data_IF_971049330754
#
_entry.id   IF_971049330754
#
_cell.length_a   1.000
_cell.length_b   1.000
_cell.length_c   1.000
_cell.angle_alpha   90.00
_cell.angle_beta   90.00
_cell.angle_gamma   90.00
#
_symmetry.space_group_name_H-M   'P 1'
#
loop_
_entity.id
_entity.type
_entity.pdbx_description
1 polymer ?
#
# COMPACT_ATOMS: atom_id res chain seq x y z
N UNK A 1 -29.72 -6.66 -3.15
CA UNK A 1 -29.25 -5.42 -4.09
C UNK A 1 -28.51 -5.29 -5.50
N UNK A 2 -28.99 -4.73 -5.89
CA UNK A 2 -28.28 -4.61 -7.69
C UNK A 2 -27.25 -4.18 -7.63
N UNK A 3 -25.92 -4.96 -7.85
CA UNK A 3 -24.97 -4.88 -8.16
C UNK A 3 -24.82 -3.89 -9.32
N UNK A 4 -24.06 -2.87 -8.84
CA UNK A 4 -24.27 -1.62 -10.32
C UNK A 4 -22.64 -2.36 -11.08
N UNK A 5 -23.22 -2.74 -12.13
CA UNK A 5 -22.98 -3.63 -13.09
C UNK A 5 -22.02 -2.84 -14.10
N UNK A 6 -21.70 -1.71 -13.95
CA UNK A 6 -21.11 -0.79 -14.88
C UNK A 6 -19.99 -0.67 -14.99
N UNK A 7 -18.92 -0.96 -16.16
CA UNK A 7 -17.32 -0.51 -15.95
C UNK A 7 -16.64 0.58 -15.26
N UNK A 8 -15.75 0.44 -14.57
CA UNK A 8 -14.68 1.18 -13.63
C UNK A 8 -14.21 2.14 -14.73
N UNK A 9 -14.36 3.68 -14.23
CA UNK A 9 -13.39 4.98 -14.85
C UNK A 9 -11.99 4.65 -14.57
N UNK A 10 -11.14 5.01 -16.28
CA UNK A 10 -9.58 4.89 -15.45
C UNK A 10 -9.66 6.36 -16.07
N UNK A 11 -8.34 7.39 -15.16
CA UNK A 11 -7.58 8.17 -15.32
C UNK A 11 -6.05 8.61 -15.17
N UNK A 12 -5.31 9.10 -15.57
CA UNK A 12 -3.90 9.29 -14.77
C UNK A 12 -4.43 11.09 -14.79
N UNK A 13 -3.64 11.27 -12.68
CA UNK A 13 -3.71 12.68 -12.84
C UNK A 13 -2.33 12.86 -12.39
N UNK A 14 -1.56 13.93 -12.88
CA UNK A 14 -0.17 14.63 -12.93
C UNK A 14 -0.01 15.58 -11.84
N UNK A 15 0.65 15.39 -10.81
CA UNK A 15 1.00 16.42 -9.51
C UNK A 15 0.92 16.10 -8.64
N UNK A 16 0.80 16.78 -7.54
CA UNK A 16 1.27 16.82 -5.87
C UNK A 16 0.18 16.22 -5.85
N UNK A 17 0.32 15.20 -4.62
CA UNK A 17 -1.13 14.06 -4.35
C UNK A 17 -1.83 15.24 -3.11
N UNK A 18 -1.27 15.87 -2.63
CA UNK A 18 -1.26 16.95 -1.47
C UNK A 18 -2.78 18.01 -1.71
N UNK A 19 -2.31 18.19 -2.91
CA UNK A 19 -3.32 19.42 -3.88
C UNK A 19 -5.34 18.24 -4.00
N UNK A 20 -4.81 16.51 -4.30
CA UNK A 20 -5.80 15.74 -4.09
C UNK A 20 -6.25 16.13 -3.12
N UNK A 21 -5.72 16.04 -1.92
CA UNK A 21 -6.22 15.41 -0.53
C UNK A 21 -6.68 16.53 -0.02
N UNK A 22 -6.50 18.11 -0.66
CA UNK A 22 -7.38 19.59 -0.17
C UNK A 22 -8.44 19.72 -1.12
N UNK A 23 -8.78 19.19 -2.33
CA UNK A 23 -10.27 19.37 -3.28
C UNK A 23 -10.80 18.76 -2.56
N UNK A 24 -11.85 19.69 -1.84
CA UNK A 24 -13.35 19.08 -1.01
C UNK A 24 -14.00 18.00 -2.34
N UNK A 25 -13.89 18.50 -3.41
CA UNK A 25 -14.32 17.31 -4.17
C UNK A 25 -14.18 15.99 -3.85
N UNK A 26 -13.23 15.46 -3.17
CA UNK A 26 -12.83 14.11 -2.97
C UNK A 26 -12.91 13.29 -1.29
N UNK A 27 -13.87 14.28 -0.54
CA UNK A 27 -14.53 14.04 0.51
C UNK A 27 -14.60 12.47 0.44
N UNK A 28 -14.66 11.45 1.49
CA UNK A 28 -14.87 10.38 1.45
C UNK A 28 -14.12 9.35 0.17
N UNK A 29 -13.38 10.08 -0.53
CA UNK A 29 -12.18 9.49 -1.62
C UNK A 29 -11.14 8.49 -0.74
N UNK A 30 -11.21 7.65 -1.22
CA UNK A 30 -10.13 6.26 -0.78
C UNK A 30 -8.44 6.66 -1.60
N UNK A 31 -7.42 6.78 -1.07
CA UNK A 31 -6.13 7.22 -1.21
C UNK A 31 -4.94 5.63 -0.31
N UNK A 32 -4.53 5.08 -1.75
CA UNK A 32 -3.82 4.56 -1.49
C UNK A 32 -2.30 5.19 -1.23
N UNK A 33 -1.90 4.87 0.39
CA UNK A 33 -0.48 5.11 0.48
C UNK A 33 0.35 4.04 0.43
N UNK A 34 1.94 4.42 0.11
CA UNK A 34 2.93 3.68 0.36
C UNK A 34 3.19 3.85 1.77
N UNK A 35 3.46 2.85 2.24
CA UNK A 35 3.98 2.60 3.68
C UNK A 35 4.95 1.26 4.02
N UNK A 36 5.26 1.63 5.07
CA UNK A 36 6.45 0.26 5.84
C UNK A 36 4.98 -1.00 6.33
N UNK A 37 5.77 -2.08 6.77
CA UNK A 37 4.68 -2.96 7.21
C UNK A 37 4.31 -2.85 8.80
N UNK A 38 4.94 -1.66 9.25
CA UNK A 38 4.46 -1.29 10.60
C UNK A 38 3.56 -0.09 10.22
N UNK A 39 3.17 0.49 9.55
CA UNK A 39 1.93 0.95 9.08
C UNK A 39 2.46 2.35 9.61
N UNK A 40 4.00 2.98 9.50
CA UNK A 40 4.59 4.22 9.31
C UNK A 40 5.90 4.38 8.10
N UNK A 41 6.09 5.55 7.96
CA UNK A 41 6.84 5.88 6.33
C UNK A 41 8.35 6.40 7.03
N UNK A 42 8.75 5.81 7.78
CA UNK A 42 10.29 6.18 8.33
C UNK A 42 11.29 6.39 6.74
N UNK A 43 11.99 7.40 7.13
CA UNK A 43 13.40 7.50 5.61
C UNK A 43 14.39 6.11 5.69
N UNK A 44 14.44 5.53 6.54
CA UNK A 44 15.28 4.27 6.98
C UNK A 44 14.78 2.86 7.73
N UNK A 45 15.30 1.92 7.70
CA UNK A 45 15.17 1.03 8.49
C UNK A 45 16.07 1.15 9.46
N UNK A 46 16.91 2.55 9.48
CA UNK A 46 17.75 2.52 11.26
C UNK A 46 16.77 3.49 11.89
N UNK A 47 15.75 4.02 11.59
CA UNK A 47 14.99 5.13 12.10
C UNK A 47 13.91 4.29 12.63
N UNK A 48 13.66 4.40 14.17
CA UNK A 48 12.71 3.70 14.87
C UNK A 48 11.51 4.78 15.77
N UNK A 49 10.01 4.07 15.58
CA UNK A 49 9.11 4.92 15.95
C UNK A 49 9.36 6.26 16.82
N UNK A 50 10.48 5.69 17.72
CA UNK A 50 10.64 6.85 18.96
C UNK A 50 11.51 8.01 18.49
N UNK A 51 12.17 8.19 17.52
CA UNK A 51 12.23 9.20 16.63
C UNK A 51 11.02 10.32 16.54
N UNK A 52 9.63 9.61 16.38
CA UNK A 52 8.37 10.03 16.11
C UNK A 52 8.78 11.15 14.66
N UNK A 53 7.61 11.63 14.42
CA UNK A 53 6.97 11.81 13.16
C UNK A 53 7.18 12.97 12.46
N UNK A 54 8.30 13.79 13.10
CA UNK A 54 8.92 15.32 12.47
C UNK A 54 9.28 15.08 11.26
N UNK A 55 10.26 14.01 11.26
CA UNK A 55 11.10 13.66 9.96
C UNK A 55 10.19 13.63 9.00
N UNK A 56 8.66 13.40 8.86
CA UNK A 56 7.82 13.78 7.37
C UNK A 56 7.80 14.19 6.77
N UNK A 57 8.01 15.48 7.68
CA UNK A 57 7.79 16.96 6.94
C UNK A 57 9.05 16.90 6.03
N UNK A 58 10.20 16.81 5.61
CA UNK A 58 11.68 16.51 5.44
C UNK A 58 11.42 15.53 3.67
N UNK A 59 11.07 14.08 4.33
CA UNK A 59 10.23 13.45 3.07
C UNK A 59 9.35 13.87 2.26
N UNK A 60 9.88 13.87 0.99
CA UNK A 60 8.99 14.39 0.17
C UNK A 60 8.65 12.83 -1.03
N UNK A 61 8.71 12.02 -0.38
CA UNK A 61 8.05 10.99 -1.03
C UNK A 61 6.63 10.64 -0.68
N UNK A 62 6.19 9.96 -1.63
CA UNK A 62 4.32 9.71 -1.67
C UNK A 62 3.57 9.45 -0.51
N UNK A 63 4.15 8.30 0.73
CA UNK A 63 4.12 7.86 1.76
C UNK A 63 3.59 9.02 2.52
N UNK A 64 4.81 9.58 3.07
CA UNK A 64 4.67 10.74 4.16
C UNK A 64 4.30 12.03 3.86
N UNK A 65 4.04 12.34 2.11
CA UNK A 65 3.39 13.50 1.68
C UNK A 65 2.09 13.26 2.09
N UNK A 66 0.87 11.58 1.53
CA UNK A 66 -0.20 11.51 1.80
C UNK A 66 -0.18 11.50 3.30
N UNK A 67 0.91 10.94 4.40
CA UNK A 67 0.35 10.66 5.71
C UNK A 67 0.63 12.15 6.56
N UNK A 68 0.73 13.19 5.87
CA UNK A 68 0.90 14.27 6.47
C UNK A 68 -0.26 15.23 6.31
N UNK A 69 -0.85 14.63 4.91
CA UNK A 69 -2.34 15.49 4.63
C UNK A 69 -3.34 15.00 5.43
N UNK A 70 -2.85 13.65 6.14
CA UNK A 70 -3.74 13.50 7.33
C UNK A 70 -3.19 13.32 8.97
N UNK A 71 -2.77 14.44 9.31
CA UNK A 71 -1.72 13.93 10.41
C UNK A 71 -2.28 13.55 11.73
N UNK A 72 -3.20 13.46 11.90
CA UNK A 72 -4.02 13.33 12.78
C UNK A 72 -4.03 11.45 13.40
N UNK A 73 -4.10 10.95 11.70
CA UNK A 73 -3.92 9.26 11.23
C UNK A 73 -2.72 8.86 12.03
N UNK A 74 -1.25 9.66 11.33
CA UNK A 74 -0.05 9.69 11.51
C UNK A 74 0.25 9.58 12.68
N UNK A 75 0.06 10.66 13.58
CA UNK A 75 0.27 10.71 14.86
C UNK A 75 -0.51 9.98 15.95
N UNK A 76 -1.62 8.91 15.17
CA UNK A 76 -2.44 7.78 16.40
C UNK A 76 -1.70 6.58 15.58
N UNK A 77 -1.20 6.28 14.82
CA UNK A 77 -0.09 5.03 14.50
C UNK A 77 0.79 4.84 15.17
N UNK A 78 1.65 5.90 14.94
CA UNK A 78 2.86 5.92 16.31
C UNK A 78 2.69 6.14 16.84
N UNK A 79 2.01 6.46 18.28
CA UNK A 79 1.66 7.54 19.55
C UNK A 79 0.92 6.79 20.34
N UNK A 80 -0.69 6.48 19.20
CA UNK A 80 -1.36 6.39 19.97
C UNK A 80 -2.31 5.14 19.92
N UNK A 81 -1.80 3.96 18.81
CA UNK A 81 -2.76 2.85 18.54
C UNK A 81 -2.20 1.82 19.70
N UNK A 82 -3.58 1.26 19.79
CA UNK A 82 -3.75 0.44 20.87
C UNK A 82 -2.59 -1.26 20.60
N UNK A 83 -1.55 -1.52 21.11
CA UNK A 83 -0.37 -2.36 21.50
C UNK A 83 -0.60 -3.52 22.40
N UNK A 84 -0.20 -4.67 22.44
CA UNK A 84 -0.28 -5.40 23.63
C UNK A 84 0.26 -4.78 24.40
N UNK A 85 -0.32 -4.00 25.98
CA UNK A 85 0.44 -4.04 27.00
C UNK A 85 1.02 -2.40 27.31
N UNK A 86 0.29 -1.90 25.59
CA UNK A 86 0.89 -0.29 25.94
C UNK A 86 0.25 0.65 24.68
N UNK A 87 0.17 1.80 24.24
CA UNK A 87 0.03 2.93 23.56
C UNK A 87 0.99 3.31 22.50
N UNK A 88 1.23 3.70 21.30
CA UNK A 88 2.11 3.79 20.42
C UNK A 88 3.11 2.51 20.02
N UNK A 89 3.52 2.63 18.77
CA UNK A 89 4.72 1.80 18.49
C UNK A 89 5.97 2.28 19.38
N UNK A 90 7.26 1.14 19.25
CA UNK A 90 8.06 1.66 19.93
C UNK A 90 9.64 0.89 19.32
N UNK A 91 10.56 1.07 19.17
CA UNK A 91 11.55 0.20 19.17
C UNK A 91 11.77 -1.29 19.55
N UNK A 92 10.78 -1.86 20.49
CA UNK A 92 10.99 -2.65 21.06
C UNK A 92 9.19 -3.34 20.49
N UNK A 93 8.36 -2.63 20.43
CA UNK A 93 6.94 -3.42 19.53
C UNK A 93 6.19 -2.23 19.09
N UNK A 94 6.39 -3.04 17.52
CA UNK A 94 5.57 -2.50 16.48
C UNK A 94 4.38 -3.50 15.64
N UNK A 95 3.74 -2.70 15.00
CA UNK A 95 2.80 -3.07 14.32
C UNK A 95 3.88 -4.17 13.13
N UNK A 96 2.98 -5.27 12.72
CA UNK A 96 3.82 -6.00 11.92
C UNK A 96 2.77 -6.44 11.13
N UNK A 97 2.01 -5.65 9.43
CA UNK A 97 1.20 -6.09 8.54
C UNK A 97 1.42 -7.64 7.88
N UNK A 98 2.52 -8.72 7.93
CA UNK A 98 2.95 -9.81 7.88
C UNK A 98 2.55 -10.37 8.88
N UNK A 99 2.38 -10.52 10.20
CA UNK A 99 2.00 -11.24 11.51
C UNK A 99 1.47 -12.39 11.52
N UNK A 100 0.18 -12.63 10.75
CA UNK A 100 -0.66 -13.30 10.00
C UNK A 100 -0.05 -14.17 9.06
N UNK A 101 0.86 -13.81 8.13
CA UNK A 101 1.21 -14.40 7.21
C UNK A 101 2.19 -15.01 7.44
N UNK A 102 3.25 -14.77 8.08
CA UNK A 102 4.19 -15.42 9.23
C UNK A 102 3.97 -16.11 9.76
N UNK A 103 3.03 -16.44 10.79
CA UNK A 103 2.50 -17.62 11.23
C UNK A 103 2.08 -18.76 10.59
N UNK A 104 1.24 -18.33 9.77
CA UNK A 104 0.81 -19.45 8.58
C UNK A 104 1.74 -19.75 7.55
N UNK A 105 3.02 -19.22 7.30
CA UNK A 105 4.08 -19.35 6.43
C UNK A 105 5.02 -20.21 7.20
N UNK A 106 4.92 -20.41 8.70
CA UNK A 106 5.85 -21.23 9.48
C UNK A 106 7.04 -20.02 9.81
N UNK A 107 7.20 -19.11 9.32
CA UNK A 107 8.43 -18.35 9.14
C UNK A 107 9.02 -17.81 10.14
N UNK A 108 8.91 -17.97 11.70
CA UNK A 108 9.71 -18.39 12.31
C UNK A 108 10.95 -19.73 12.70
N UNK A 109 9.98 -21.00 12.42
CA UNK A 109 10.67 -22.17 11.87
C UNK A 109 12.13 -22.48 10.49
N UNK A 110 11.57 -21.67 9.58
CA UNK A 110 12.36 -21.49 8.74
C UNK A 110 13.40 -20.63 8.26
N UNK A 111 12.97 -19.44 9.04
CA UNK A 111 14.09 -18.10 9.25
C UNK A 111 14.15 -17.22 7.94
N UNK A 112 13.09 -16.98 7.30
CA UNK A 112 12.92 -16.70 5.58
C UNK A 112 13.51 -15.20 5.51
N UNK A 113 13.14 -14.11 6.56
CA UNK A 113 13.69 -12.37 7.07
C UNK A 113 13.96 -12.33 8.33
N UNK A 114 13.94 -11.36 9.11
CA UNK A 114 13.83 -10.43 10.09
C UNK A 114 12.54 -9.46 9.66
N UNK A 115 12.21 -8.84 10.45
CA UNK A 115 11.10 -7.61 10.52
C UNK A 115 12.17 -6.35 11.38
N UNK A 116 12.11 -5.02 10.26
CA UNK A 116 13.29 -4.33 11.25
C UNK A 116 12.74 -2.62 10.88
N UNK A 117 12.39 -2.65 12.06
CA UNK A 117 11.35 -0.98 11.40
C UNK A 117 10.66 -0.81 10.20
N UNK A 118 9.67 -1.99 10.40
CA UNK A 118 8.39 -2.33 9.55
C UNK A 118 9.25 -2.51 7.91
N UNK A 119 10.81 -2.78 8.25
CA UNK A 119 11.37 -3.28 6.36
C UNK A 119 11.55 -4.72 6.67
N UNK A 120 11.29 -5.48 5.52
CA UNK A 120 11.39 -6.96 5.46
C UNK A 120 12.95 -7.01 5.34
N UNK A 121 14.18 -7.84 5.96
CA UNK A 121 14.84 -7.74 6.02
C UNK A 121 15.58 -9.42 5.41
N UNK A 122 15.58 -9.78 4.68
CA UNK A 122 15.89 -11.08 4.01
C UNK A 122 17.35 -11.38 4.57
N UNK A 123 18.23 -12.47 4.20
CA UNK A 123 19.44 -13.34 3.54
C UNK A 123 18.84 -13.81 2.10
N UNK A 124 19.99 -13.92 1.71
CA UNK A 124 20.22 -14.81 0.18
C UNK A 124 19.28 -15.77 0.51
N UNK A 125 20.03 -16.76 1.46
CA UNK A 125 19.45 -17.93 1.48
C UNK A 125 17.98 -18.26 2.13
N UNK A 126 17.39 -17.26 3.07
CA UNK A 126 16.15 -16.91 2.92
C UNK A 126 15.16 -16.56 2.59
N UNK A 127 15.72 -15.64 1.28
CA UNK A 127 14.99 -15.43 -0.37
C UNK A 127 14.32 -16.79 -0.60
N UNK A 128 15.87 -17.69 -0.99
CA UNK A 128 16.32 -18.86 -1.77
C UNK A 128 14.99 -19.63 -1.14
N UNK A 129 14.99 -19.83 0.02
CA UNK A 129 14.23 -20.77 1.30
C UNK A 129 12.58 -20.39 0.82
N UNK A 130 12.23 -19.09 0.51
CA UNK A 130 10.61 -18.63 0.84
C UNK A 130 10.32 -18.53 -0.96
N UNK A 131 11.18 -18.68 -1.86
CA UNK A 131 11.12 -18.85 -3.02
C UNK A 131 10.56 -20.56 -3.37
N UNK A 132 11.44 -21.10 -3.14
CA UNK A 132 10.91 -22.45 -3.02
C UNK A 132 9.59 -22.86 -1.66
N UNK A 133 9.34 -22.76 -0.50
CA UNK A 133 8.24 -22.14 0.17
C UNK A 133 7.19 -21.99 -1.08
N UNK A 134 6.96 -20.77 -1.42
CA UNK A 134 5.97 -20.48 -2.57
C UNK A 134 5.52 -21.82 -3.87
N UNK A 135 6.78 -22.03 -4.57
CA UNK A 135 6.60 -22.64 -5.69
C UNK A 135 5.84 -24.25 -4.95
N UNK A 136 6.44 -24.65 -3.73
CA UNK A 136 5.82 -25.84 -3.00
C UNK A 136 3.69 -25.43 -2.98
N UNK A 137 3.58 -24.46 -2.77
CA UNK A 137 1.73 -24.30 -2.62
C UNK A 137 0.94 -24.44 -4.12
N UNK A 138 -0.01 -25.18 -3.80
CA UNK A 138 -1.01 -24.93 -4.40
C UNK A 138 -1.58 -23.65 -4.45
N UNK A 139 -2.51 -23.85 -5.83
CA UNK A 139 -2.88 -22.12 -5.94
C UNK A 139 -4.18 -21.74 -4.75
N UNK A 140 -4.65 -23.02 -4.09
CA UNK A 140 -5.84 -22.85 -3.10
C UNK A 140 -5.03 -22.21 -1.88
N UNK A 141 -3.91 -22.58 -1.19
CA UNK A 141 -3.21 -22.49 -0.34
C UNK A 141 -2.11 -20.98 -0.70
N UNK A 142 -2.01 -21.02 -1.39
CA UNK A 142 -1.02 -19.52 -2.16
C UNK A 142 -2.36 -18.25 -1.62
N UNK A 143 -3.54 -18.51 -2.61
CA UNK A 143 -4.44 -17.68 -2.37
C UNK A 143 -5.21 -17.27 -1.29
N UNK A 144 -5.31 -18.46 -0.10
CA UNK A 144 -5.48 -18.72 1.34
C UNK A 144 -4.23 -17.62 2.08
N UNK A 145 -3.01 -17.90 1.51
CA UNK A 145 -2.04 -17.62 2.70
C UNK A 145 -2.17 -15.90 2.42
N UNK A 146 -1.98 -15.45 0.98
CA UNK A 146 -1.72 -14.32 0.47
C UNK A 146 -2.84 -13.49 1.30
N UNK A 147 -4.26 -14.10 1.58
CA UNK A 147 -5.23 -13.09 1.88
C UNK A 147 -5.01 -12.72 3.85
N UNK A 148 -3.84 -13.33 3.59
CA UNK A 148 -3.54 -13.14 5.65
C UNK A 148 -2.28 -11.65 5.51
N UNK A 149 -1.88 -11.54 4.44
CA UNK A 149 -1.53 -9.81 3.83
C UNK A 149 -2.37 -8.92 4.34
N UNK A 150 -1.76 -7.75 5.38
CA UNK A 150 -2.49 -6.76 6.23
C UNK A 150 -2.43 -5.57 5.48
N UNK A 151 -3.03 -4.38 5.43
CA UNK A 151 -2.98 -3.11 5.09
C UNK A 151 -3.35 -2.54 6.39
N UNK A 152 -3.03 -1.17 6.27
CA UNK A 152 -3.88 -0.13 7.09
C UNK A 152 -4.97 0.19 6.79
N UNK A 153 -6.25 0.55 7.48
CA UNK A 153 -7.22 1.35 6.83
C UNK A 153 -7.09 2.81 8.00
N UNK A 154 -7.06 3.82 7.93
CA UNK A 154 -7.75 5.13 8.02
C UNK A 154 -8.78 5.65 7.61
N UNK A 155 -10.05 4.96 8.00
CA UNK A 155 -11.41 5.71 7.74
C UNK A 155 -11.25 7.06 7.83
N UNK A 156 -12.14 8.03 7.23
CA UNK A 156 -12.54 9.54 7.39
C UNK A 156 -11.99 10.05 8.65
N UNK A 157 -10.38 10.22 7.63
CA UNK A 157 -9.53 10.79 8.50
C UNK A 157 -9.52 12.49 8.03
N UNK A 158 -9.69 13.26 8.61
CA UNK A 158 -9.68 14.61 8.86
C UNK A 158 -8.60 15.29 7.60
N UNK A 159 -8.52 15.78 6.37
CA UNK A 159 -7.51 16.57 5.90
C UNK A 159 -6.91 17.79 6.73
N UNK A 160 -5.24 17.39 7.64
CA UNK A 160 -5.10 18.75 8.13
C UNK A 160 -4.74 19.82 7.21
N UNK A 161 -4.48 20.09 5.90
CA UNK A 161 -3.96 21.16 4.84
C UNK A 161 -4.81 22.23 5.17
N UNK A 162 -4.13 23.50 4.92
CA UNK A 162 -4.78 24.26 4.55
C UNK A 162 -6.10 24.60 5.12
N UNK A 163 -6.50 24.34 6.26
CA UNK A 163 -7.70 24.33 6.99
C UNK A 163 -8.54 23.47 6.39
N UNK A 164 -8.66 22.16 5.51
CA UNK A 164 -9.34 21.45 5.02
C UNK A 164 -11.02 21.19 6.21
N UNK A 165 -11.89 20.78 5.39
CA UNK A 165 -12.77 20.77 6.65
C UNK A 165 -13.84 19.15 6.12
N UNK A 166 -13.14 18.95 5.28
CA UNK A 166 -13.68 17.55 4.63
C UNK A 166 -12.34 16.44 5.73
N UNK A 167 -13.24 15.34 5.20
CA UNK A 167 -12.10 13.91 5.34
C UNK A 167 -11.99 12.82 3.97
N UNK A 168 -11.08 11.91 4.48
CA UNK A 168 -10.91 11.30 3.59
C UNK A 168 -10.23 9.90 4.29
N UNK A 169 -10.46 9.00 2.96
CA UNK A 169 -9.83 7.47 3.97
C UNK A 169 -8.53 6.75 3.27
N UNK A 170 -7.58 6.67 4.24
CA UNK A 170 -6.36 6.21 3.21
C UNK A 170 -5.88 4.80 3.99
N UNK A 171 -5.32 4.02 2.73
CA UNK A 171 -5.64 2.72 2.94
C UNK A 171 -3.46 2.45 2.53
N UNK A 172 -3.06 1.94 4.05
CA UNK A 172 -1.53 2.06 3.84
C UNK A 172 -1.23 0.88 3.55
N UNK A 173 -0.64 0.69 2.56
CA UNK A 173 0.27 -0.72 2.00
C UNK A 173 1.62 -0.52 2.17
N UNK A 174 2.50 -1.59 2.45
CA UNK A 174 3.28 -1.72 1.76
C UNK A 174 4.13 -2.72 0.56
N UNK A 175 4.71 -2.03 -0.18
CA UNK A 175 5.88 -3.19 -1.02
C UNK A 175 7.21 -3.91 -0.33
N UNK A 176 7.97 -4.21 -0.52
CA UNK A 176 8.96 -5.16 -0.17
C UNK A 176 10.11 -4.33 -0.65
N UNK A 177 11.00 -4.05 0.27
CA UNK A 177 12.37 -2.96 0.08
C UNK A 177 13.50 -3.50 -0.63
N UNK A 178 13.02 -3.85 -2.33
CA UNK A 178 14.09 -4.37 -2.91
C UNK A 178 15.33 -3.26 -3.00
N UNK A 179 15.06 -2.16 -3.34
CA UNK A 179 16.52 -1.38 -3.35
C UNK A 179 17.57 -1.46 -2.10
N UNK A 180 16.99 -1.77 -0.92
CA UNK A 180 17.92 -1.98 0.29
C UNK A 180 18.77 -3.31 0.43
N UNK A 181 18.61 -3.99 -0.67
CA UNK A 181 19.14 -5.54 -1.10
C UNK A 181 19.68 -6.23 -2.36
N UNK A 182 21.07 -6.04 -2.36
CA UNK A 182 21.78 -6.44 -3.51
C UNK A 182 21.23 -8.02 -4.33
N UNK A 183 19.83 -7.99 -3.84
CA UNK A 183 19.53 -9.80 -4.31
C UNK A 183 19.43 -9.70 -5.84
N UNK A 184 19.23 -10.46 -6.68
CA UNK A 184 18.42 -10.68 -8.08
C UNK A 184 16.54 -10.71 -8.29
N UNK A 185 16.35 -9.84 -8.97
CA UNK A 185 15.00 -9.51 -9.08
C UNK A 185 14.38 -10.85 -9.20
N UNK A 186 14.94 -12.22 -9.56
CA UNK A 186 14.55 -13.63 -9.82
C UNK A 186 13.90 -13.85 -8.68
N UNK A 187 14.75 -13.79 -7.27
CA UNK A 187 14.89 -14.62 -6.47
C UNK A 187 13.23 -13.11 -5.45
N UNK A 188 13.29 -11.70 -6.13
CA UNK A 188 12.12 -11.00 -5.00
C UNK A 188 10.68 -11.61 -5.80
N UNK A 189 10.62 -11.83 -6.84
CA UNK A 189 9.51 -11.55 -7.69
C UNK A 189 8.60 -12.04 -7.25
N UNK A 190 8.86 -13.55 -6.81
CA UNK A 190 7.33 -14.45 -6.29
C UNK A 190 6.84 -14.16 -5.14
N UNK A 191 7.67 -13.30 -4.07
CA UNK A 191 7.43 -12.47 -2.95
C UNK A 191 6.89 -10.94 -2.94
N UNK A 192 7.52 -10.30 -4.23
CA UNK A 192 7.15 -8.73 -4.30
C UNK A 192 5.66 -8.63 -5.10
N UNK A 193 5.84 -9.54 -5.74
CA UNK A 193 4.48 -9.63 -6.87
C UNK A 193 2.99 -9.94 -5.93
N UNK A 194 3.30 -10.68 -5.03
CA UNK A 194 2.30 -11.66 -3.99
C UNK A 194 2.16 -10.15 -2.97
N UNK A 195 3.18 -9.15 -2.60
CA UNK A 195 2.30 -8.31 -1.68
C UNK A 195 2.04 -7.28 -1.96
N UNK A 196 2.04 -6.66 -3.60
CA UNK A 196 1.61 -5.85 -4.49
C UNK A 196 0.22 -6.53 -4.53
N UNK A 197 -0.26 -7.64 -5.20
CA UNK A 197 -1.33 -8.07 -5.27
C UNK A 197 -2.31 -8.07 -4.09
N UNK A 198 -1.78 -8.35 -3.32
CA UNK A 198 -2.45 -8.10 -1.96
C UNK A 198 -2.74 -6.82 -1.41
N UNK A 199 -1.84 -5.76 -1.48
CA UNK A 199 -2.28 -4.33 -1.48
C UNK A 199 -3.26 -3.70 -2.49
N UNK A 200 -3.07 -4.05 -3.69
CA UNK A 200 -4.15 -3.66 -4.66
C UNK A 200 -5.45 -4.27 -4.28
N UNK A 201 -5.35 -5.24 -3.86
CA UNK A 201 -6.73 -6.14 -3.50
C UNK A 201 -7.29 -5.60 -2.61
N UNK A 202 -6.97 -5.51 -1.81
CA UNK A 202 -7.24 -4.91 -0.38
C UNK A 202 -7.67 -3.57 -0.62
N UNK A 203 -6.97 -2.80 -1.25
CA UNK A 203 -7.65 -1.47 -1.79
C UNK A 203 -8.84 -1.14 -2.25
N UNK A 204 -9.18 -2.15 -3.51
CA UNK A 204 -10.12 -2.23 -4.41
C UNK A 204 -10.96 -3.03 -3.59
N UNK A 205 -11.12 -4.20 -2.60
CA UNK A 205 -12.05 -3.92 -1.66
C UNK A 205 -12.82 -3.05 -0.79
N UNK A 206 -11.17 -2.28 0.24
CA UNK A 206 -11.84 -0.56 1.13
C UNK A 206 -12.35 0.17 0.46
N UNK A 207 -12.32 0.28 -1.24
CA UNK A 207 -13.05 1.10 -2.25
C UNK A 207 -14.88 1.12 -2.30
N UNK A 208 -14.71 -0.34 -2.26
CA UNK A 208 -16.21 -1.13 -2.34
C UNK A 208 -17.50 -0.60 -1.04
N UNK A 209 -16.57 -1.31 0.07
CA UNK A 209 -16.91 -0.84 1.42
C UNK A 209 -17.16 0.87 1.17
N UNK A 210 -16.46 1.51 0.86
CA UNK A 210 -16.51 2.94 1.14
C UNK A 210 -17.92 3.45 0.21
N UNK A 211 -17.64 3.11 -0.83
CA UNK A 211 -18.92 3.54 -1.81
C UNK A 211 -20.06 2.72 -1.50
N UNK A 212 -20.34 1.94 -0.80
CA UNK A 212 -21.21 1.26 -0.26
C UNK A 212 -21.70 2.08 0.66
N UNK A 213 -20.88 2.80 1.84
CA UNK A 213 -21.25 3.60 2.57
C UNK A 213 -21.27 4.90 2.65
N UNK A 214 -20.93 5.30 1.61
CA UNK A 214 -20.65 6.80 1.74
C UNK A 214 -21.16 7.51 0.23
N UNK A 215 -21.73 6.55 -0.91
CA UNK A 215 -21.30 6.53 -2.30
C UNK A 215 -20.52 6.61 -3.30
N UNK A 216 -19.34 7.65 -2.38
CA UNK A 216 -18.20 8.10 -3.29
C UNK A 216 -17.12 6.82 -3.48
N UNK A 217 -17.13 6.42 -4.66
CA UNK A 217 -16.67 5.46 -5.69
C UNK A 217 -15.29 5.94 -6.18
N UNK A 218 -14.94 7.14 -5.24
CA UNK A 218 -13.43 7.63 -6.18
C UNK A 218 -12.13 6.92 -5.52
N UNK A 219 -11.23 6.17 -5.91
CA UNK A 219 -10.01 5.77 -5.54
C UNK A 219 -8.41 6.53 -6.41
N UNK A 220 -7.66 6.86 -5.82
CA UNK A 220 -6.16 7.10 -5.96
C UNK A 220 -5.80 6.34 -5.90
N UNK A 221 -4.87 5.50 -6.74
CA UNK A 221 -3.57 4.70 -6.68
C UNK A 221 -2.20 5.40 -7.11
N UNK A 222 -1.53 4.99 -6.82
CA UNK A 222 -0.12 5.15 -6.50
C UNK A 222 0.96 3.84 -7.30
N UNK A 223 1.98 4.09 -7.81
CA UNK A 223 2.70 2.82 -8.32
C UNK A 223 3.52 2.49 -6.92
N UNK A 224 2.80 1.29 -6.32
CA UNK A 224 3.26 1.34 -5.06
C UNK A 224 4.42 0.60 -4.84
N UNK A 225 5.40 0.40 -4.00
CA UNK A 225 7.02 0.80 -4.04
C UNK A 225 7.79 1.10 -5.49
N UNK A 226 7.35 1.52 -6.45
CA UNK A 226 8.76 1.82 -7.25
C UNK A 226 9.63 3.10 -7.13
N UNK A 227 9.37 3.67 -6.20
CA UNK A 227 10.04 4.74 -5.78
C UNK A 227 11.56 3.85 -4.92
N UNK A 228 11.66 5.11 -3.39
CA UNK A 228 12.41 4.49 -2.55
C UNK A 228 12.81 2.37 -2.52
N UNK A 229 11.50 1.81 -2.25
CA UNK A 229 11.55 0.94 -2.06
C UNK A 229 11.86 -0.35 -3.71
N UNK A 230 12.05 0.25 -5.02
CA UNK A 230 12.87 -0.12 -5.71
C UNK A 230 12.05 -1.41 -6.93
N UNK A 231 10.92 -1.56 -6.19
CA UNK A 231 9.89 -2.38 -6.98
C UNK A 231 10.23 -2.04 -8.50
N UNK A 232 10.09 -3.54 -9.64
CA UNK A 232 10.03 -3.49 -11.03
C UNK A 232 8.53 -2.70 -11.74
N UNK A 233 8.35 -1.77 -12.28
CA UNK A 233 7.11 -1.23 -13.02
C UNK A 233 6.46 -2.41 -13.23
N UNK A 234 6.65 -3.04 -13.92
CA UNK A 234 5.78 -3.92 -14.48
C UNK A 234 5.41 -5.29 -13.04
N UNK A 235 6.04 -5.31 -12.38
CA UNK A 235 5.53 -5.77 -11.33
C UNK A 235 4.39 -5.39 -10.67
N UNK A 236 4.61 -3.85 -10.92
CA UNK A 236 3.38 -2.80 -10.19
C UNK A 236 2.36 -3.15 -10.67
N UNK A 237 2.48 -2.86 -12.20
CA UNK A 237 1.47 -3.08 -13.13
C UNK A 237 0.91 -3.92 -13.31
N UNK A 238 1.38 -5.32 -13.18
CA UNK A 238 1.07 -6.63 -13.30
C UNK A 238 -0.15 -6.72 -12.22
N UNK A 239 0.11 -6.44 -10.82
CA UNK A 239 -0.88 -6.52 -9.88
C UNK A 239 -1.83 -5.31 -9.99
N UNK A 240 -1.71 -4.42 -10.33
CA UNK A 240 -3.01 -3.18 -10.83
C UNK A 240 -4.05 -4.30 -11.72
N UNK A 241 -3.20 -4.98 -12.70
CA UNK A 241 -3.97 -5.05 -13.83
C UNK A 241 -4.98 -6.50 -13.29
N UNK A 242 -4.42 -7.35 -12.84
CA UNK A 242 -5.15 -7.86 -11.52
C UNK A 242 -6.23 -7.83 -10.95
N UNK A 243 -6.05 -7.07 -10.18
CA UNK A 243 -6.96 -6.38 -9.56
C UNK A 243 -8.38 -5.76 -10.55
N UNK A 244 -7.91 -4.77 -11.50
CA UNK A 244 -8.73 -4.00 -12.41
C UNK A 244 -9.55 -5.27 -13.17
N UNK A 245 -9.00 -6.20 -13.28
CA UNK A 245 -9.85 -7.53 -14.24
C UNK A 245 -10.56 -7.97 -13.21
N UNK A 246 -9.93 -8.62 -11.47
CA UNK A 246 -11.08 -8.87 -10.43
C UNK A 246 -12.10 -8.01 -9.97
N UNK A 247 -11.99 -6.55 -10.10
CA UNK A 247 -13.28 -5.63 -10.13
C UNK A 247 -13.97 -4.73 -11.13
N UNK A 248 -13.96 -5.39 -12.34
CA UNK A 248 -13.54 -4.63 -13.74
C UNK A 248 -15.27 -4.38 -13.48
N UNK A 249 -15.98 -4.50 -13.25
CA UNK A 249 -17.59 -4.18 -13.37
C UNK A 249 -18.20 -3.55 -11.87
N UNK A 250 -17.89 -2.43 -11.07
CA UNK A 250 -17.64 -1.99 -9.80
C UNK A 250 -18.15 -0.65 -9.44
N UNK A 251 -18.26 -0.29 -10.98
CA UNK A 251 -18.03 1.38 -11.02
C UNK A 251 -17.79 1.88 -10.36
N UNK A 252 -16.18 2.30 -10.34
CA UNK A 252 -15.04 2.54 -9.51
C UNK A 252 -14.53 4.11 -10.23
N UNK A 253 -14.45 5.21 -9.89
CA UNK A 253 -13.44 5.79 -10.42
C UNK A 253 -12.33 5.77 -9.78
N UNK A 254 -11.15 5.60 -11.15
CA UNK A 254 -9.91 5.03 -10.37
C UNK A 254 -9.13 5.75 -11.03
N UNK A 255 -7.63 6.62 -10.57
CA UNK A 255 -7.26 7.28 -10.60
C UNK A 255 -6.17 6.97 -10.56
N UNK A 256 -4.66 7.09 -11.06
CA UNK A 256 -3.49 6.60 -11.04
C UNK A 256 -2.85 8.29 -10.74
N UNK A 257 -2.06 8.10 -9.87
CA UNK A 257 -1.37 9.37 -9.56
C UNK A 257 0.11 9.39 -9.61
N UNK A 258 0.18 10.06 -10.35
CA UNK A 258 2.45 10.74 -11.27
C UNK A 258 2.92 11.97 -10.71
N UNK A 259 3.29 11.77 -10.11
CA UNK A 259 4.40 12.69 -9.69
C UNK A 259 5.01 13.58 -10.65
N UNK A 260 5.19 14.92 -11.33
CA UNK A 260 6.14 15.90 -11.71
C UNK A 260 5.59 15.60 -13.45
N UNK A 261 5.35 14.15 -13.75
CA UNK A 261 5.29 14.27 -14.92
C UNK A 261 4.27 12.84 -15.41
N UNK A 262 3.74 12.23 -16.45
CA UNK A 262 3.00 11.18 -16.54
C UNK A 262 3.61 10.44 -17.15
N UNK A 263 3.37 8.88 -16.36
CA UNK A 263 3.73 7.62 -16.21
C UNK A 263 4.13 7.33 -17.56
N UNK A 264 4.62 6.71 -18.40
CA UNK A 264 4.37 5.79 -19.68
C UNK A 264 3.56 4.48 -19.20
N UNK A 265 4.44 3.86 -18.20
CA UNK A 265 3.60 2.78 -18.02
C UNK A 265 1.84 2.78 -17.67
N UNK A 266 1.14 3.77 -16.73
CA UNK A 266 0.05 3.99 -16.56
C UNK A 266 -0.11 4.72 -18.31
N UNK A 267 -0.15 5.52 -19.18
CA UNK A 267 -0.31 5.55 -20.21
C UNK A 267 -0.31 4.03 -21.27
N UNK A 268 0.45 3.39 -20.87
CA UNK A 268 0.21 2.13 -21.57
C UNK A 268 -0.52 1.45 -20.90
N UNK A 269 -0.97 1.47 -19.69
CA UNK A 269 -2.35 0.59 -19.13
C UNK A 269 -3.66 1.50 -19.09
N UNK A 270 -3.56 2.48 -19.47
CA UNK A 270 -4.87 2.95 -19.64
C UNK A 270 -5.01 3.11 -21.45
N UNK A 271 -4.32 2.68 -22.20
CA UNK A 271 -4.35 2.65 -23.74
C UNK A 271 -4.78 1.31 -23.72
N UNK A 272 -4.46 0.33 -23.16
CA UNK A 272 -4.71 -1.41 -23.05
C UNK A 272 -6.45 -1.03 -22.71
N UNK A 273 -6.93 -0.63 -21.61
CA UNK A 273 -8.10 -0.11 -20.71
C UNK A 273 -9.43 0.37 -22.09
N UNK A 274 -8.70 0.63 -23.33
CA UNK A 274 -9.43 1.80 -23.96
C UNK A 274 -9.53 2.92 -23.71
N UNK A 275 -8.75 3.75 -22.64
CA UNK A 275 -9.37 5.41 -22.56
C UNK A 275 -8.27 5.91 -23.53
N UNK A 276 -9.06 6.98 -23.76
CA UNK A 276 -9.01 8.00 -24.96
C UNK A 276 -7.50 8.91 -24.21
N UNK A 277 -6.68 9.28 -24.32
CA UNK A 277 -6.18 9.87 -23.57
C UNK A 277 -5.59 11.06 -24.60
#
# INVERSE_FOLDING_TARGET
MAQDKQPNQLSEWVGDVQVLHQDPKNQNAIFQVASQFNLLEMVSPRVTPLAGITGYAYDKTQGPVCAMACAAGTLYRNYLVDMAGQKGQTDQCQLNMLDEFERAANHKKHGFWTMQNGYVMPSKPGLVKFKQFLSALSTEEAENLKALIKVGLQQNTQVTLNQAQHCVSQVYCSALPLAYHPYQDDLWQPFAQWVLDAAYEATFHHALLEKHRTGNRRIYLTLLGGGAFGNPTDWIIHAIEKSLHQFANCNLEIIFVSYGQSSQAVQSLLKRAGVSI
#
